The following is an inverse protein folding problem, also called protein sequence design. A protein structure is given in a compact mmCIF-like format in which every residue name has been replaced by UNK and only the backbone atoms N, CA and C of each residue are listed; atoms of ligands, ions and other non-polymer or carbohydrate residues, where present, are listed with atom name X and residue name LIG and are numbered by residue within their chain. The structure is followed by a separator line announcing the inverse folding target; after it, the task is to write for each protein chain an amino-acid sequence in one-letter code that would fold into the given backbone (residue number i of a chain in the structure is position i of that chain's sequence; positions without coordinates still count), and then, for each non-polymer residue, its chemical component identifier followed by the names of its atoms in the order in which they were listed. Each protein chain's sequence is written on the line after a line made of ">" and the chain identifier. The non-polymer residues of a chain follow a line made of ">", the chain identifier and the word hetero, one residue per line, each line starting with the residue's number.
data_IF_211142118362
#
_entry.id   IF_211142118362
#
_cell.length_a   1.000
_cell.length_b   1.000
_cell.length_c   1.000
_cell.angle_alpha   90.00
_cell.angle_beta   90.00
_cell.angle_gamma   90.00
#
_symmetry.space_group_name_H-M   'P 1'
#
loop_
_entity.id
_entity.type
_entity.pdbx_description
1 polymer ?
#
# COMPACT_ATOMS: atom_id res chain seq x y z
N UNK A 1 -21.42 10.11 -16.33
CA UNK A 1 -20.42 8.44 -16.34
C UNK A 1 -20.96 8.22 -14.80
N UNK A 2 -21.26 6.72 -14.82
CA UNK A 2 -21.45 6.00 -14.05
C UNK A 2 -20.00 6.02 -12.77
N UNK A 3 -19.92 6.19 -11.63
CA UNK A 3 -19.45 6.66 -10.56
C UNK A 3 -19.04 5.56 -9.30
N UNK A 4 -18.62 5.35 -8.87
CA UNK A 4 -18.43 4.61 -7.36
C UNK A 4 -16.86 5.20 -6.58
N UNK A 5 -17.26 4.61 -5.40
CA UNK A 5 -15.87 4.66 -4.76
C UNK A 5 -15.29 3.13 -3.95
N UNK A 6 -14.66 2.75 -3.40
CA UNK A 6 -13.37 2.15 -2.92
C UNK A 6 -13.63 1.94 -1.17
N UNK A 7 -13.94 1.83 -0.34
CA UNK A 7 -14.16 2.30 0.71
C UNK A 7 -13.86 1.24 2.01
N UNK A 8 -12.68 1.97 2.99
CA UNK A 8 -11.77 0.84 4.28
C UNK A 8 -12.57 1.72 5.15
N UNK A 9 -13.97 1.82 5.70
CA UNK A 9 -14.41 2.19 6.68
C UNK A 9 -14.86 3.48 5.91
N UNK A 10 -14.26 4.82 7.01
CA UNK A 10 -14.18 5.94 6.33
C UNK A 10 -13.31 7.18 5.30
N UNK A 11 -12.41 5.54 5.32
CA UNK A 11 -11.58 6.36 4.23
C UNK A 11 -12.14 5.68 2.86
N UNK A 12 -12.32 6.69 1.94
CA UNK A 12 -12.92 6.34 0.77
C UNK A 12 -12.06 6.65 -0.78
N UNK A 13 -11.84 6.17 -1.65
CA UNK A 13 -10.93 6.54 -2.77
C UNK A 13 -12.43 6.00 -4.37
N UNK A 14 -12.10 7.30 -5.03
CA UNK A 14 -12.81 7.20 -6.30
C UNK A 14 -11.85 5.89 -7.14
N UNK A 15 -12.91 4.94 -7.85
CA UNK A 15 -12.34 4.68 -8.96
C UNK A 15 -11.94 5.37 -10.18
N UNK A 16 -10.55 4.98 -10.56
CA UNK A 16 -10.79 6.13 -12.00
C UNK A 16 -11.44 5.58 -13.01
N UNK A 17 -12.03 4.74 -13.09
CA UNK A 17 -13.50 4.94 -14.17
C UNK A 17 -14.42 3.72 -13.94
N UNK A 18 -15.29 3.71 -13.90
CA UNK A 18 -16.24 3.08 -14.05
C UNK A 18 -16.89 2.75 -15.12
N UNK A 19 -17.45 1.21 -15.56
CA UNK A 19 -17.53 1.08 -17.09
C UNK A 19 -18.98 0.20 -16.84
N UNK A 20 -20.31 0.28 -17.08
CA UNK A 20 -21.18 -0.68 -17.53
C UNK A 20 -21.75 -1.11 -18.53
N UNK A 21 -21.98 -2.54 -18.76
CA UNK A 21 -22.48 -2.98 -20.72
C UNK A 21 -23.15 -4.30 -20.54
N UNK A 22 -24.45 -4.10 -20.50
CA UNK A 22 -25.20 -4.93 -19.57
C UNK A 22 -25.51 -5.62 -18.32
N UNK A 23 -25.37 -6.71 -17.86
CA UNK A 23 -24.87 -7.00 -16.69
C UNK A 23 -23.98 -7.05 -15.84
N UNK A 24 -22.43 -6.38 -16.69
CA UNK A 24 -21.61 -6.74 -16.18
C UNK A 24 -20.79 -5.08 -16.40
N UNK A 25 -20.48 -5.07 -14.98
CA UNK A 25 -19.45 -3.95 -14.14
C UNK A 25 -18.37 -3.86 -14.08
N UNK A 26 -17.15 -2.89 -14.57
CA UNK A 26 -15.93 -2.88 -14.25
C UNK A 26 -15.70 -1.72 -12.88
N UNK A 27 -15.09 -2.09 -12.25
CA UNK A 27 -14.33 -0.62 -11.46
C UNK A 27 -12.50 -0.43 -11.67
N UNK A 28 -12.28 0.11 -12.07
CA UNK A 28 -10.73 0.33 -12.84
C UNK A 28 -10.23 1.14 -11.31
N UNK A 29 -8.61 0.45 -10.89
CA UNK A 29 -8.07 0.90 -9.92
C UNK A 29 -6.84 1.61 -10.99
N UNK A 30 -7.16 2.12 -11.43
CA UNK A 30 -5.78 2.29 -12.79
C UNK A 30 -4.64 2.83 -12.12
N UNK A 31 -4.38 2.89 -10.79
CA UNK A 31 -3.15 3.46 -10.50
C UNK A 31 -2.31 2.41 -9.84
N UNK A 32 -3.00 1.16 -9.58
CA UNK A 32 -2.66 0.09 -9.52
C UNK A 32 -2.32 -1.29 -10.63
N UNK A 33 -2.47 -0.58 -11.65
CA UNK A 33 -3.22 -1.70 -13.26
C UNK A 33 -4.45 -2.30 -12.64
N UNK A 34 -5.30 -2.26 -11.73
CA UNK A 34 -6.36 -3.50 -11.09
C UNK A 34 -7.31 -2.87 -11.86
N UNK A 35 -8.28 -3.71 -11.55
CA UNK A 35 -9.31 -3.74 -11.64
C UNK A 35 -10.60 -4.88 -10.78
N UNK A 36 -11.97 -4.63 -10.81
CA UNK A 36 -12.65 -5.74 -10.35
C UNK A 36 -13.65 -5.62 -11.53
N UNK A 37 -14.00 -7.36 -11.83
CA UNK A 37 -14.81 -6.98 -13.32
C UNK A 37 -15.60 -8.14 -12.41
N UNK A 38 -17.09 -7.31 -12.29
CA UNK A 38 -18.08 -8.35 -11.98
C UNK A 38 -19.23 -8.16 -12.95
N UNK A 39 -20.29 -9.36 -12.70
CA UNK A 39 -21.69 -9.14 -12.88
C UNK A 39 -23.03 -9.39 -12.28
N UNK A 40 -24.02 -8.77 -12.49
CA UNK A 40 -25.23 -8.69 -11.54
C UNK A 40 -25.69 -10.16 -11.22
N UNK A 41 -25.70 -10.60 -10.29
CA UNK A 41 -26.22 -11.56 -9.60
C UNK A 41 -27.26 -11.62 -8.62
N UNK A 42 -28.45 -11.10 -9.02
CA UNK A 42 -29.59 -10.78 -8.40
C UNK A 42 -29.12 -9.39 -7.82
N UNK A 43 -29.24 -9.19 -6.26
CA UNK A 43 -28.71 -7.60 -5.28
C UNK A 43 -27.23 -7.90 -4.92
N UNK A 44 -26.55 -8.88 -5.78
CA UNK A 44 -24.84 -9.11 -5.72
C UNK A 44 -24.16 -8.85 -6.96
N UNK A 45 -23.15 -8.39 -6.80
CA UNK A 45 -22.02 -8.43 -7.69
C UNK A 45 -20.53 -9.68 -7.52
N UNK A 46 -20.56 -10.70 -8.64
CA UNK A 46 -19.95 -11.93 -8.59
C UNK A 46 -19.23 -11.92 -9.63
N UNK A 47 -17.81 -11.75 -9.38
CA UNK A 47 -16.76 -11.67 -10.52
C UNK A 47 -15.23 -12.35 -9.81
N UNK A 48 -13.93 -11.56 -10.48
CA UNK A 48 -13.14 -11.08 -10.12
C UNK A 48 -11.94 -9.56 -9.74
N UNK A 49 -11.67 -9.49 -8.88
CA UNK A 49 -9.82 -8.64 -8.98
C UNK A 49 -9.08 -9.31 -9.20
N UNK A 50 -8.24 -8.03 -10.28
CA UNK A 50 -6.86 -8.65 -10.88
C UNK A 50 -6.24 -7.85 -11.06
N UNK A 51 -4.98 -7.40 -10.35
CA UNK A 51 -3.88 -6.38 -10.91
C UNK A 51 -2.96 -7.06 -11.63
N UNK A 52 -1.67 -6.39 -12.05
CA UNK A 52 -0.73 -6.82 -12.28
C UNK A 52 0.31 -7.53 -11.22
N UNK A 53 1.25 -8.27 -11.92
CA UNK A 53 2.25 -9.05 -10.92
C UNK A 53 3.32 -9.43 -11.67
N UNK A 54 4.58 -9.65 -10.73
CA UNK A 54 5.98 -10.11 -11.60
C UNK A 54 6.02 -11.45 -11.95
N UNK A 55 5.10 -12.64 -11.84
CA UNK A 55 4.63 -13.77 -12.29
C UNK A 55 3.27 -13.90 -13.08
N UNK A 56 2.97 -12.43 -13.73
CA UNK A 56 1.17 -12.84 -14.58
C UNK A 56 0.54 -12.16 -13.44
N UNK A 57 -0.38 -11.64 -13.46
CA UNK A 57 -1.63 -10.94 -13.19
C UNK A 57 -1.81 -11.99 -11.81
N UNK A 58 -2.02 -11.24 -10.63
CA UNK A 58 -2.89 -12.06 -9.52
C UNK A 58 -4.95 -11.86 -9.91
N UNK A 59 -5.51 -12.82 -10.10
CA UNK A 59 -6.67 -12.94 -9.29
C UNK A 59 -7.47 -13.55 -8.22
N UNK A 60 -8.35 -12.60 -8.00
CA UNK A 60 -8.87 -13.16 -6.55
C UNK A 60 -10.26 -13.14 -7.06
N UNK A 61 -10.80 -14.28 -6.55
CA UNK A 61 -12.87 -14.18 -6.69
C UNK A 61 -13.18 -12.80 -5.71
N UNK A 62 -14.05 -12.16 -6.28
CA UNK A 62 -14.88 -11.03 -6.11
C UNK A 62 -16.25 -11.00 -5.86
N UNK A 63 -17.14 -11.00 -4.39
CA UNK A 63 -18.43 -11.09 -4.52
C UNK A 63 -18.38 -9.90 -3.18
N UNK A 64 -19.63 -8.99 -4.14
CA UNK A 64 -20.30 -8.04 -2.85
C UNK A 64 -21.72 -8.15 -3.35
N UNK A 65 -22.09 -7.72 -1.70
CA UNK A 65 -23.98 -7.76 -1.52
C UNK A 65 -24.51 -6.45 -0.95
N UNK A 66 -25.35 -6.32 -1.71
CA UNK A 66 -25.70 -4.57 -1.23
C UNK A 66 -25.87 -4.81 0.30
N UNK A 67 -25.13 -3.65 0.54
CA UNK A 67 -25.31 -3.66 2.57
C UNK A 67 -24.17 -3.14 2.87
N UNK A 68 -24.00 -3.19 4.42
CA UNK A 68 -22.84 -2.93 5.43
C UNK A 68 -22.70 -3.92 5.94
N UNK A 69 -21.33 -4.24 6.27
CA UNK A 69 -20.59 -4.79 6.99
C UNK A 69 -21.17 -4.49 8.62
N UNK A 70 -22.26 -5.45 8.89
CA UNK A 70 -22.61 -5.53 10.50
C UNK A 70 -21.47 -5.60 11.73
N UNK A 71 -21.58 -4.43 12.25
CA UNK A 71 -20.16 -4.11 13.38
C UNK A 71 -20.69 -3.88 14.66
N UNK A 72 -20.38 -4.75 15.97
CA UNK A 72 -20.89 -4.25 17.17
C UNK A 72 -19.44 -3.60 17.11
N UNK A 73 -18.98 -2.79 18.14
CA UNK A 73 -17.74 -1.88 18.66
C UNK A 73 -17.17 -2.77 19.72
N UNK A 74 -15.83 -3.03 19.42
CA UNK A 74 -14.92 -3.89 20.21
C UNK A 74 -14.75 -3.48 21.47
N UNK A 75 -14.74 -4.23 22.82
CA UNK A 75 -14.81 -4.09 24.14
C UNK A 75 -13.27 -3.50 24.19
N UNK A 76 -13.51 -2.55 25.14
CA UNK A 76 -12.77 -1.81 25.99
C UNK A 76 -10.83 -2.24 25.95
N UNK A 77 -11.34 -3.72 26.37
CA UNK A 77 -9.74 -4.69 26.61
C UNK A 77 -8.95 -4.47 25.20
N UNK A 78 -9.73 -4.86 24.14
CA UNK A 78 -9.20 -5.13 23.26
C UNK A 78 -8.93 -3.72 22.36
N UNK A 79 -9.20 -2.69 22.82
CA UNK A 79 -8.93 -1.22 22.18
C UNK A 79 -6.96 -0.69 22.96
N UNK A 80 -6.73 -0.22 21.92
CA UNK A 80 -5.06 0.82 22.52
C UNK A 80 -3.96 -0.15 21.43
N UNK A 81 -3.06 -0.17 21.75
CA UNK A 81 -1.46 -0.69 20.95
C UNK A 81 -0.92 -1.59 21.64
N UNK A 82 -0.83 -2.50 20.52
CA UNK A 82 -0.08 -3.74 20.79
C UNK A 82 1.09 -4.02 20.15
N UNK A 83 2.03 -4.87 21.30
CA UNK A 83 3.09 -5.30 20.19
C UNK A 83 3.08 -6.60 20.05
N UNK A 84 3.20 -6.63 18.66
CA UNK A 84 2.77 -7.75 18.00
C UNK A 84 3.99 -8.64 17.39
N UNK A 85 3.87 -10.26 16.89
CA UNK A 85 4.89 -11.17 16.68
C UNK A 85 4.63 -11.76 15.48
N UNK A 86 4.44 -11.48 14.42
CA UNK A 86 3.31 -12.90 12.70
C UNK A 86 4.66 -13.30 12.65
N UNK A 87 4.06 -14.72 12.25
CA UNK A 87 4.88 -15.71 12.07
C UNK A 87 5.08 -16.78 13.10
N UNK A 88 5.86 -17.68 12.47
CA UNK A 88 5.75 -18.80 13.68
C UNK A 88 7.49 -19.05 14.51
N UNK A 89 7.71 -19.96 15.51
CA UNK A 89 9.26 -19.98 15.67
C UNK A 89 9.57 -19.98 14.98
N UNK A 90 11.28 -19.39 15.15
CA UNK A 90 12.45 -19.24 14.48
C UNK A 90 12.27 -17.83 12.98
N UNK A 91 10.80 -17.36 13.27
CA UNK A 91 10.99 -16.63 12.12
C UNK A 91 9.78 -15.62 12.22
N UNK A 92 10.02 -15.18 13.75
CA UNK A 92 9.21 -13.91 13.93
C UNK A 92 9.11 -12.24 13.71
N UNK A 93 8.73 -11.82 12.85
CA UNK A 93 8.70 -10.32 12.71
C UNK A 93 7.48 -9.41 13.60
N UNK A 94 8.26 -8.33 14.00
CA UNK A 94 7.96 -7.31 14.86
C UNK A 94 7.08 -6.73 14.13
N UNK A 95 5.75 -6.50 14.60
CA UNK A 95 4.68 -5.31 14.29
C UNK A 95 4.12 -5.12 15.11
N UNK A 96 3.23 -3.47 14.75
CA UNK A 96 2.29 -2.71 16.03
C UNK A 96 0.90 -2.86 15.64
N UNK A 97 -0.16 -3.51 16.41
CA UNK A 97 -1.39 -3.07 16.23
C UNK A 97 -1.98 -2.18 16.70
N UNK A 98 -2.56 -1.30 16.21
CA UNK A 98 -3.42 -0.05 16.84
C UNK A 98 -4.84 -0.47 16.79
N UNK A 99 -5.37 -0.32 17.50
CA UNK A 99 -7.26 -0.82 17.78
C UNK A 99 -8.12 0.70 17.94
N UNK A 100 -8.94 0.86 17.63
CA UNK A 100 -10.11 2.00 18.28
C UNK A 100 -11.33 1.58 17.29
N UNK A 101 -12.23 2.24 17.71
CA UNK A 101 -13.54 2.25 17.40
C UNK A 101 -14.12 3.42 17.08
N UNK A 102 -14.13 3.42 15.52
CA UNK A 102 -14.56 4.32 14.91
C UNK A 102 -16.14 4.63 14.98
N UNK A 103 -16.84 5.34 13.58
CA UNK A 103 -17.82 5.80 14.23
C UNK A 103 -18.59 4.55 12.92
N UNK A 104 -17.87 3.92 12.18
CA UNK A 104 -18.60 2.78 11.43
C UNK A 104 -17.63 1.44 11.99
N UNK A 105 -17.46 1.20 12.61
CA UNK A 105 -16.69 0.05 13.47
C UNK A 105 -15.44 0.01 14.11
N UNK A 106 -14.99 -1.55 13.87
CA UNK A 106 -13.54 -1.62 14.66
C UNK A 106 -12.51 -0.95 13.82
N UNK A 107 -11.62 0.31 13.79
CA UNK A 107 -10.45 0.33 12.98
C UNK A 107 -9.46 -0.30 13.86
N UNK A 108 -8.18 -0.75 12.85
CA UNK A 108 -6.98 -1.09 13.39
C UNK A 108 -5.89 -0.70 11.87
N UNK A 109 -4.53 -0.70 12.60
CA UNK A 109 -3.49 0.06 11.89
C UNK A 109 -2.39 -1.13 11.85
N UNK A 110 -1.72 -1.67 10.96
CA UNK A 110 -0.68 -2.41 11.08
C UNK A 110 1.06 -1.65 10.80
N UNK A 111 1.72 -1.22 11.44
CA UNK A 111 2.80 -0.48 11.42
C UNK A 111 3.81 -2.02 11.66
N UNK A 112 4.79 -1.61 10.20
CA UNK A 112 5.99 -2.70 10.39
C UNK A 112 7.01 -1.73 10.29
N UNK A 113 8.43 -2.33 10.09
CA UNK A 113 9.67 -1.43 10.10
C UNK A 113 9.61 -1.32 8.51
N UNK A 114 9.27 -1.86 7.66
CA UNK A 114 8.63 -1.62 5.85
C UNK A 114 8.02 -1.01 5.71
N UNK A 115 7.18 -0.17 6.71
CA UNK A 115 6.39 1.11 6.63
C UNK A 115 4.95 0.13 6.85
N UNK A 116 3.40 1.73 6.90
CA UNK A 116 2.38 1.08 7.27
C UNK A 116 1.43 0.39 6.29
N UNK A 117 0.65 -0.51 6.61
CA UNK A 117 -0.33 -1.03 5.95
C UNK A 117 -1.57 -0.93 5.60
N UNK A 118 -1.57 0.49 5.81
CA UNK A 118 -2.88 1.32 5.53
C UNK A 118 -4.00 1.21 6.52
N UNK A 119 -5.35 1.66 6.48
CA UNK A 119 -6.26 1.85 7.55
C UNK A 119 -7.09 0.21 7.39
N UNK A 120 -7.32 -0.38 8.15
CA UNK A 120 -8.02 -1.72 8.58
C UNK A 120 -9.48 -1.27 8.54
N UNK A 121 -10.49 -1.87 8.35
CA UNK A 121 -11.82 -1.50 9.09
C UNK A 121 -12.43 -2.91 9.28
N UNK A 122 -13.02 -3.22 9.99
CA UNK A 122 -14.39 -4.06 9.92
C UNK A 122 -15.14 -4.53 11.46
N UNK A 123 -15.18 -5.24 12.12
CA UNK A 123 -15.94 -5.23 13.32
C UNK A 123 -15.30 -6.44 14.60
N UNK A 124 -16.12 -6.34 16.18
CA UNK A 124 -15.95 -7.33 16.72
C UNK A 124 -17.25 -8.14 17.20
N UNK A 125 -17.21 -9.01 17.58
CA UNK A 125 -18.55 -9.65 17.95
C UNK A 125 -17.63 -10.29 19.70
N UNK A 126 -17.83 -9.58 20.39
CA UNK A 126 -17.34 -10.01 22.19
C UNK A 126 -16.18 -10.09 22.11
N UNK A 127 -15.07 -11.05 22.12
CA UNK A 127 -13.72 -11.02 22.41
C UNK A 127 -12.83 -11.51 20.27
N UNK A 128 -14.15 -12.25 19.70
CA UNK A 128 -13.45 -11.98 18.43
C UNK A 128 -13.31 -11.28 17.31
N UNK A 129 -12.41 -10.63 16.63
CA UNK A 129 -12.17 -9.59 15.66
C UNK A 129 -12.22 -10.00 14.26
N UNK A 130 -12.45 -9.68 13.02
CA UNK A 130 -12.48 -9.64 11.69
C UNK A 130 -12.17 -8.37 11.54
N UNK A 131 -11.04 -7.72 10.88
CA UNK A 131 -10.96 -6.22 10.01
C UNK A 131 -10.03 -6.60 8.78
N UNK A 132 -10.59 -6.02 7.97
CA UNK A 132 -9.54 -5.87 6.10
C UNK A 132 -9.18 -4.56 5.95
N UNK A 133 -8.61 -4.38 5.27
CA UNK A 133 -8.22 -3.69 3.93
C UNK A 133 -7.87 -3.98 2.35
N UNK A 134 -8.48 -3.49 1.65
CA UNK A 134 -8.22 -3.02 0.15
C UNK A 134 -8.11 -1.58 -0.77
N UNK A 135 -6.91 -1.69 -1.33
CA UNK A 135 -6.70 -0.45 -1.80
C UNK A 135 -5.98 -0.63 -3.77
N UNK A 136 -6.30 -2.01 -3.76
CA UNK A 136 -5.95 -2.08 -5.35
C UNK A 136 -4.84 -2.65 -5.50
N UNK A 137 -4.00 -2.27 -4.37
CA UNK A 137 -2.32 -3.11 -4.16
C UNK A 137 -2.49 -4.35 -3.12
N UNK A 138 -2.93 -3.90 -2.10
CA UNK A 138 -3.25 -4.55 -0.75
C UNK A 138 -4.43 -5.79 -0.86
N UNK A 139 -4.95 -6.71 -0.36
CA UNK A 139 -5.73 -7.56 -0.16
C UNK A 139 -5.72 -8.27 1.12
N UNK A 140 -5.95 -7.44 2.19
CA UNK A 140 -5.78 -7.94 3.60
C UNK A 140 -6.48 -8.01 4.50
N UNK A 141 -6.41 -8.85 4.93
CA UNK A 141 -7.43 -9.18 6.09
C UNK A 141 -6.45 -9.93 7.72
N UNK A 142 -7.20 -9.21 8.68
CA UNK A 142 -6.82 -9.55 10.48
C UNK A 142 -7.87 -10.49 10.75
N UNK A 143 -7.87 -11.64 11.18
CA UNK A 143 -8.87 -12.24 12.01
C UNK A 143 -7.68 -12.80 13.31
N UNK A 144 -9.10 -12.77 14.62
CA UNK A 144 -8.47 -12.97 15.88
C UNK A 144 -9.22 -12.80 17.07
N UNK A 145 -8.63 -13.12 18.11
CA UNK A 145 -9.56 -13.09 19.29
C UNK A 145 -8.48 -12.76 20.19
N UNK A 146 -8.78 -12.35 21.71
CA UNK A 146 -8.39 -11.99 22.77
C UNK A 146 -8.82 -13.15 23.63
N UNK A 147 -7.21 -13.45 24.31
CA UNK A 147 -7.58 -15.08 25.11
C UNK A 147 -6.47 -13.89 26.49
N UNK A 148 -7.13 -14.02 27.35
CA UNK A 148 -7.04 -13.14 28.51
C UNK A 148 -6.68 -11.73 28.08
N UNK A 149 -4.99 -11.12 28.08
CA UNK A 149 -4.89 -10.08 27.93
C UNK A 149 -4.00 -10.65 26.32
N UNK A 150 -3.53 -11.48 25.75
CA UNK A 150 -3.37 -11.49 24.55
C UNK A 150 -4.20 -11.64 23.46
N UNK A 151 -3.87 -10.75 22.17
CA UNK A 151 -4.48 -11.17 21.38
C UNK A 151 -3.58 -12.60 20.38
N UNK A 152 -4.55 -13.02 19.83
CA UNK A 152 -4.27 -13.96 18.78
C UNK A 152 -4.80 -14.21 17.52
N UNK A 153 -4.24 -14.65 16.32
CA UNK A 153 -5.08 -14.30 15.11
C UNK A 153 -3.96 -14.62 13.95
N UNK A 154 -4.43 -14.35 12.75
CA UNK A 154 -4.23 -14.55 11.73
C UNK A 154 -4.25 -13.87 10.85
N UNK A 155 -3.13 -13.18 10.31
CA UNK A 155 -3.03 -11.69 8.83
C UNK A 155 -3.11 -13.12 7.54
N UNK A 156 -3.55 -12.22 6.75
CA UNK A 156 -4.43 -13.02 5.33
C UNK A 156 -4.12 -11.85 4.50
N UNK A 157 -3.04 -12.55 3.55
CA UNK A 157 -2.39 -11.64 2.40
C UNK A 157 -2.99 -12.44 0.78
N UNK A 158 -3.49 -11.41 0.30
CA UNK A 158 -4.03 -12.21 -0.75
C UNK A 158 -5.12 -13.18 -1.08
N UNK A 159 -5.10 -14.09 -1.37
CA UNK A 159 -5.81 -15.65 -1.52
C UNK A 159 -4.84 -16.73 -0.68
N UNK A 160 -4.05 -16.75 -0.32
CA UNK A 160 -3.19 -17.87 0.28
C UNK A 160 -2.57 -17.94 1.53
N UNK A 161 -1.69 -16.60 1.60
CA UNK A 161 -0.89 -16.25 2.79
C UNK A 161 -1.29 -16.18 4.01
N UNK A 162 -1.27 -16.60 4.69
CA UNK A 162 -1.69 -16.88 6.03
C UNK A 162 -0.50 -16.84 7.13
N UNK A 163 -0.17 -15.64 8.05
CA UNK A 163 0.72 -15.51 9.01
C UNK A 163 -0.31 -15.73 10.42
N UNK A 164 0.24 -16.70 10.96
CA UNK A 164 -0.27 -16.45 12.85
C UNK A 164 0.50 -15.03 13.11
N UNK A 165 -0.29 -14.72 14.31
CA UNK A 165 0.55 -13.76 15.35
C UNK A 165 0.06 -13.76 16.53
N UNK A 166 0.63 -13.24 17.48
CA UNK A 166 0.53 -13.09 18.73
C UNK A 166 0.66 -11.33 19.06
N UNK A 167 0.15 -11.07 20.16
CA UNK A 167 0.17 -9.98 20.67
C UNK A 167 -0.33 -9.72 21.95
N UNK A 168 0.58 -8.86 22.66
CA UNK A 168 0.89 -8.12 24.21
C UNK A 168 0.25 -6.56 23.62
N UNK A 169 -0.16 -6.31 24.63
CA UNK A 169 -0.54 -4.89 25.43
C UNK A 169 0.83 -3.86 25.37
N UNK A 170 1.21 -2.89 24.06
CA UNK A 170 2.52 -2.56 24.42
C UNK A 170 2.44 -1.80 25.79
N UNK A 171 3.78 -1.62 25.82
CA UNK A 171 4.48 -1.06 27.17
C UNK A 171 4.62 0.87 26.80
N UNK A 172 4.97 0.60 25.56
CA UNK A 172 5.38 2.31 25.03
C UNK A 172 7.32 2.01 24.86
N UNK A 173 7.98 1.30 25.28
CA UNK A 173 8.57 0.62 24.40
C UNK A 173 9.24 0.63 23.14
N UNK A 174 10.26 0.78 22.56
CA UNK A 174 10.31 0.66 21.29
C UNK A 174 10.34 -0.95 20.72
N UNK A 175 9.19 -1.34 19.97
CA UNK A 175 9.00 -2.14 19.58
C UNK A 175 9.52 -2.86 18.16
N UNK A 176 9.35 -1.97 17.57
CA UNK A 176 10.25 -2.00 15.75
C UNK A 176 11.71 -1.22 15.92
N UNK A 177 11.90 -1.73 15.01
CA UNK A 177 13.54 -0.90 14.86
C UNK A 177 13.22 0.92 14.84
N UNK A 178 13.81 1.59 15.11
CA UNK A 178 14.06 3.12 14.70
C UNK A 178 14.10 3.12 13.04
N UNK A 179 13.89 4.25 13.00
CA UNK A 179 13.87 4.36 11.25
C UNK A 179 14.80 4.33 10.69
N UNK A 180 15.97 4.91 11.18
CA UNK A 180 17.11 5.36 10.95
C UNK A 180 18.23 3.99 10.90
N UNK A 181 17.46 3.12 11.67
CA UNK A 181 18.15 1.65 11.75
C UNK A 181 17.81 0.80 10.95
N UNK A 182 16.78 0.81 10.10
CA UNK A 182 16.08 0.07 9.18
C UNK A 182 16.75 0.06 7.65
N UNK A 183 17.38 1.37 7.44
CA UNK A 183 18.17 1.30 6.14
C UNK A 183 19.29 1.98 6.34
N UNK A 184 20.31 1.39 5.77
CA UNK A 184 21.77 2.36 5.87
C UNK A 184 22.04 2.51 4.29
N UNK A 185 22.86 3.49 3.92
CA UNK A 185 23.32 4.11 3.17
C UNK A 185 24.81 3.85 2.62
N UNK A 186 25.98 2.87 1.69
CA UNK A 186 27.06 2.65 1.72
C UNK A 186 27.85 4.27 1.31
N UNK A 187 28.21 5.23 1.92
CA UNK A 187 28.79 6.22 1.90
C UNK A 187 30.32 6.51 1.55
N UNK A 188 31.04 5.52 1.01
CA UNK A 188 32.34 4.99 1.03
C UNK A 188 33.15 6.21 -0.69
N UNK A 189 31.61 5.73 -1.30
CA UNK A 189 31.83 6.82 -2.35
C UNK A 189 30.36 7.43 -2.58
N UNK A 190 30.59 8.44 -4.09
CA UNK A 190 29.41 9.23 -4.25
C UNK A 190 28.21 7.90 -5.07
N UNK A 191 27.16 7.99 -4.56
CA UNK A 191 25.80 7.51 -5.17
C UNK A 191 25.84 8.01 -6.42
N UNK A 192 25.88 6.72 -7.60
CA UNK A 192 25.84 6.67 -8.93
C UNK A 192 24.24 6.31 -9.16
N UNK A 193 23.97 6.79 -10.74
CA UNK A 193 22.80 6.11 -11.03
C UNK A 193 22.61 6.25 -12.58
N UNK A 194 21.99 5.50 -13.26
CA UNK A 194 22.07 5.57 -14.37
C UNK A 194 20.75 4.86 -15.27
N UNK A 195 20.06 5.02 -15.48
CA UNK A 195 18.74 4.48 -15.73
C UNK A 195 17.77 5.27 -17.60
N UNK A 196 17.10 5.02 -17.76
CA UNK A 196 16.17 5.45 -18.76
C UNK A 196 15.16 5.91 -18.34
N UNK A 197 14.58 7.47 -18.88
CA UNK A 197 13.72 8.22 -18.39
C UNK A 197 12.31 7.26 -19.30
N UNK A 198 11.00 7.53 -19.35
CA UNK A 198 10.00 7.64 -19.54
C UNK A 198 10.11 7.47 -21.46
N UNK A 199 10.99 8.54 -22.01
CA UNK A 199 11.59 8.60 -23.36
C UNK A 199 12.24 7.54 -24.17
N UNK A 200 13.16 6.63 -22.73
CA UNK A 200 14.34 5.92 -23.04
C UNK A 200 15.70 6.47 -23.11
N UNK A 201 15.69 7.58 -22.91
CA UNK A 201 17.06 8.58 -22.81
C UNK A 201 17.68 8.09 -21.66
N UNK A 202 18.78 7.83 -21.51
CA UNK A 202 19.46 7.09 -20.11
C UNK A 202 19.69 8.62 -19.28
N UNK A 203 19.44 8.84 -18.05
CA UNK A 203 20.10 10.02 -17.30
C UNK A 203 20.63 9.29 -16.36
N UNK A 204 21.37 10.32 -16.26
CA UNK A 204 22.63 9.92 -14.85
C UNK A 204 22.74 10.91 -13.91
N UNK A 205 23.50 10.45 -12.76
CA UNK A 205 23.80 11.50 -11.55
C UNK A 205 24.93 13.15 -12.07
N UNK A 206 25.63 12.34 -13.25
CA UNK A 206 26.57 14.04 -13.66
C UNK A 206 25.53 14.40 -14.75
N UNK A 207 24.56 14.47 -15.12
CA UNK A 207 24.00 15.36 -15.45
C UNK A 207 23.77 16.74 -15.55
N UNK A 208 24.04 17.81 -15.90
CA UNK A 208 23.75 19.38 -15.85
C UNK A 208 23.18 19.47 -14.67
N UNK A 209 21.53 18.86 -15.09
CA UNK A 209 21.15 19.28 -13.87
C UNK A 209 20.99 19.44 -12.08
N UNK A 210 22.13 18.04 -11.84
CA UNK A 210 21.94 17.48 -11.37
C UNK A 210 23.12 18.15 -10.24
N UNK A 211 24.30 19.01 -11.18
CA UNK A 211 25.60 19.34 -10.40
C UNK A 211 25.23 20.70 -9.69
N UNK A 212 26.33 20.42 -8.77
CA UNK A 212 26.22 21.94 -7.38
C UNK A 212 25.19 21.49 -6.82
N UNK A 213 23.77 20.76 -6.87
CA UNK A 213 22.99 20.45 -6.05
C UNK A 213 22.58 19.93 -4.95
N UNK A 214 22.00 20.00 -3.96
CA UNK A 214 21.72 18.67 -3.21
C UNK A 214 20.37 17.98 -3.67
N UNK A 215 20.83 16.62 -3.91
CA UNK A 215 20.00 15.59 -5.12
C UNK A 215 19.24 14.76 -3.98
N UNK A 216 17.76 14.86 -3.65
CA UNK A 216 17.47 13.95 -3.04
C UNK A 216 16.86 12.68 -4.46
N UNK A 217 16.92 11.15 -4.03
CA UNK A 217 17.07 10.08 -4.53
C UNK A 217 15.64 9.35 -4.06
N UNK A 218 14.63 9.23 -4.94
CA UNK A 218 13.55 8.91 -4.26
C UNK A 218 13.23 7.61 -5.09
N UNK A 219 13.53 6.12 -4.17
CA UNK A 219 13.38 5.15 -4.40
C UNK A 219 12.02 4.30 -4.43
N UNK A 220 11.37 4.30 -5.34
CA UNK A 220 10.04 4.16 -5.02
C UNK A 220 8.89 3.04 -6.34
N UNK A 221 7.75 3.02 -5.81
CA UNK A 221 6.63 2.11 -6.98
C UNK A 221 5.79 2.31 -7.35
N UNK A 222 4.81 2.21 -8.63
CA UNK A 222 3.75 3.12 -8.21
C UNK A 222 2.58 1.90 -7.58
N UNK A 223 3.39 0.92 -7.67
CA UNK A 223 2.28 -0.17 -6.65
C UNK A 223 2.47 -0.39 -5.58
N UNK A 224 3.48 0.99 -4.39
CA UNK A 224 3.85 1.48 -3.45
C UNK A 224 2.72 2.16 -2.84
N UNK A 225 1.40 1.66 -1.36
CA UNK A 225 0.37 3.11 -1.52
C UNK A 225 1.30 3.68 -0.52
N UNK A 226 2.34 3.65 0.35
CA UNK A 226 2.78 4.28 1.18
C UNK A 226 3.70 5.55 0.02
N UNK A 227 4.26 4.99 -0.99
CA UNK A 227 4.65 6.26 -2.14
C UNK A 227 4.08 6.93 -3.06
N UNK A 228 2.41 6.65 -2.94
CA UNK A 228 1.47 6.94 -3.51
C UNK A 228 1.45 8.49 -1.79
N UNK A 229 0.73 7.97 -1.30
CA UNK A 229 0.85 8.83 0.26
C UNK A 229 2.41 10.29 0.74
N UNK A 230 3.36 9.85 -0.03
CA UNK A 230 4.42 10.35 0.11
C UNK A 230 4.78 11.25 -1.31
N UNK A 231 4.33 11.24 -2.30
CA UNK A 231 4.48 11.46 -3.70
C UNK A 231 4.00 13.43 -3.29
N UNK A 232 3.11 13.68 -2.99
CA UNK A 232 2.33 15.46 -2.75
C UNK A 232 3.54 15.76 -2.20
N UNK A 233 3.42 15.24 -0.37
CA UNK A 233 4.69 16.04 0.45
C UNK A 233 6.24 16.14 -0.32
N UNK A 234 6.62 14.89 -1.07
CA UNK A 234 7.98 15.36 -1.91
C UNK A 234 7.78 16.74 -3.22
N UNK A 235 6.59 16.48 -3.34
CA UNK A 235 6.30 18.06 -4.18
C UNK A 235 6.24 19.56 -3.48
N UNK A 236 5.91 19.29 -2.26
CA UNK A 236 5.50 20.48 -1.57
C UNK A 236 6.88 20.82 -1.31
N UNK A 237 8.56 19.79 -0.51
CA UNK A 237 9.73 19.87 -0.38
C UNK A 237 10.07 20.44 -1.93
N UNK A 238 9.86 19.86 -3.04
CA UNK A 238 10.77 19.95 -4.26
C UNK A 238 10.22 21.83 -4.27
N UNK A 239 8.83 22.04 -4.37
CA UNK A 239 8.75 23.64 -4.62
C UNK A 239 9.07 24.56 -3.76
N UNK A 240 9.41 24.03 -2.56
CA UNK A 240 10.08 25.06 -1.48
C UNK A 240 11.28 25.80 -1.91
N UNK A 241 12.38 24.07 -2.20
CA UNK A 241 13.56 24.66 -2.22
C UNK A 241 14.26 24.31 -3.30
N UNK A 242 13.52 23.96 -4.66
CA UNK A 242 14.62 23.74 -5.94
C UNK A 242 14.70 24.69 -6.58
N UNK A 243 14.71 26.29 -6.21
CA UNK A 243 15.31 27.69 -6.83
C UNK A 243 16.33 27.67 -5.49
N UNK A 244 16.38 27.11 -4.56
CA UNK A 244 17.54 26.75 -3.28
C UNK A 244 18.62 25.99 -4.07
N UNK A 245 18.75 25.71 -4.99
CA UNK A 245 19.87 24.51 -5.42
C UNK A 245 19.48 22.96 -4.67
N UNK A 246 18.16 22.56 -4.83
CA UNK A 246 17.38 21.00 -4.92
C UNK A 246 16.85 20.66 -5.51
N UNK A 247 17.01 19.52 -6.24
CA UNK A 247 17.47 18.67 -7.15
C UNK A 247 16.38 17.32 -7.05
N UNK A 248 15.33 16.63 -6.97
CA UNK A 248 15.34 15.51 -7.02
C UNK A 248 15.47 14.39 -8.16
N UNK A 249 15.00 13.22 -8.03
CA UNK A 249 15.21 12.56 -9.22
C UNK A 249 14.26 11.04 -8.52
N UNK A 250 13.07 10.38 -9.08
CA UNK A 250 12.48 9.12 -8.75
C UNK A 250 13.25 8.13 -9.53
N UNK A 251 13.43 6.74 -8.79
CA UNK A 251 14.02 5.59 -9.10
C UNK A 251 12.84 4.69 -8.98
N UNK A 252 11.96 4.37 -10.24
CA UNK A 252 10.74 3.46 -10.63
C UNK A 252 11.28 2.23 -10.43
N UNK A 253 11.26 1.48 -9.28
CA UNK A 253 11.58 -0.13 -9.43
C UNK A 253 9.70 -0.73 -8.99
N UNK A 254 9.22 -1.62 -10.50
CA UNK A 254 8.18 -1.62 -11.07
C UNK A 254 7.83 -2.99 -11.02
N UNK A 255 6.64 -3.74 -11.31
CA UNK A 255 6.53 -4.81 -11.11
C UNK A 255 6.66 -5.98 -11.90
N UNK A 256 6.69 -5.14 -13.48
CA UNK A 256 6.84 -6.18 -14.59
C UNK A 256 7.88 -6.34 -15.26
N UNK A 257 8.91 -5.51 -15.36
CA UNK A 257 9.80 -5.31 -16.09
C UNK A 257 10.04 -5.00 -17.18
N UNK A 258 8.44 -5.27 -17.38
CA UNK A 258 8.07 -4.11 -19.49
C UNK A 258 7.87 -2.78 -19.32
N UNK A 259 8.79 -2.48 -20.10
CA UNK A 259 9.34 -0.58 -19.97
C UNK A 259 7.89 -0.24 -20.48
N UNK A 260 6.93 -0.86 -21.33
CA UNK A 260 5.87 -0.13 -22.07
C UNK A 260 4.75 -0.42 -21.20
N UNK A 261 4.35 -1.24 -20.24
CA UNK A 261 3.41 -1.30 -18.96
C UNK A 261 4.03 -0.43 -17.86
N UNK A 262 5.27 -0.81 -17.03
CA UNK A 262 5.43 0.27 -16.28
C UNK A 262 5.87 1.63 -16.50
N UNK A 263 6.11 1.68 -17.51
CA UNK A 263 6.39 3.20 -18.47
C UNK A 263 5.12 3.78 -18.37
N UNK A 264 3.65 2.93 -18.88
CA UNK A 264 2.62 3.77 -18.82
C UNK A 264 1.98 4.18 -17.31
N UNK A 265 2.34 3.31 -16.25
CA UNK A 265 2.42 3.25 -15.01
C UNK A 265 2.85 4.51 -13.84
N UNK A 266 4.25 4.74 -14.34
CA UNK A 266 4.68 5.70 -14.27
C UNK A 266 4.43 7.06 -14.81
N UNK A 267 3.96 7.12 -15.81
CA UNK A 267 3.45 8.25 -16.81
C UNK A 267 2.50 8.72 -15.70
N UNK A 268 1.15 7.95 -15.15
CA UNK A 268 0.22 8.27 -14.68
C UNK A 268 0.20 8.33 -13.11
N UNK A 269 1.22 7.89 -12.45
CA UNK A 269 1.79 8.10 -11.36
C UNK A 269 2.16 9.98 -11.70
N UNK A 270 3.30 9.74 -12.54
CA UNK A 270 3.44 11.71 -12.79
C UNK A 270 2.62 12.47 -12.75
N UNK A 271 2.02 12.05 -13.87
CA UNK A 271 0.48 13.04 -14.76
C UNK A 271 -0.29 13.45 -13.34
N UNK A 272 -1.05 12.17 -11.85
CA UNK A 272 -1.93 12.20 -11.04
C UNK A 272 -1.10 13.48 -9.87
N UNK A 273 0.29 13.21 -9.61
CA UNK A 273 0.84 14.19 -8.52
C UNK A 273 1.51 15.34 -9.28
N UNK A 274 1.49 15.54 -10.75
CA UNK A 274 1.93 16.68 -10.87
C UNK A 274 3.27 17.17 -10.76
N UNK A 275 4.49 15.84 -10.91
CA UNK A 275 5.54 15.73 -10.89
C UNK A 275 6.35 16.37 -12.02
N UNK A 276 7.09 17.83 -11.78
CA UNK A 276 8.05 18.11 -12.31
C UNK A 276 9.61 17.77 -13.14
N UNK A 277 9.93 16.35 -11.89
CA UNK A 277 11.66 16.22 -12.11
C UNK A 277 11.60 15.11 -12.73
N UNK A 278 12.55 14.22 -12.82
CA UNK A 278 12.53 12.97 -13.75
C UNK A 278 12.50 11.80 -12.90
N UNK A 279 11.29 10.90 -13.60
CA UNK A 279 10.91 9.82 -13.11
C UNK A 279 11.89 8.65 -14.06
N UNK A 280 12.61 7.55 -13.16
CA UNK A 280 13.52 6.91 -14.67
C UNK A 280 13.32 5.64 -14.47
N UNK A 281 12.86 4.73 -15.10
CA UNK A 281 12.23 3.12 -14.88
C UNK A 281 14.11 2.50 -14.24
N UNK A 282 13.78 2.13 -13.18
CA UNK A 282 15.16 2.02 -12.46
C UNK A 282 15.49 0.14 -12.43
N UNK A 283 14.12 -0.70 -12.47
CA UNK A 283 14.10 -1.95 -12.14
C UNK A 283 13.02 -2.79 -11.86
N UNK A 284 12.76 -4.20 -11.58
CA UNK A 284 11.53 -4.92 -10.53
C UNK A 284 12.19 -4.28 -9.58
N UNK A 285 10.75 -4.19 -8.92
CA UNK A 285 10.69 -4.92 -7.17
C UNK A 285 11.20 -5.99 -7.22
N UNK A 286 11.72 -6.81 -7.13
CA UNK A 286 12.77 -7.72 -6.39
C UNK A 286 12.80 -7.68 -5.26
N UNK A 287 12.36 -9.19 -4.41
CA UNK A 287 13.37 -8.83 -3.34
C UNK A 287 14.57 -10.05 -3.39
N UNK A 288 15.41 -9.15 -3.82
CA UNK A 288 16.78 -9.59 -2.98
C UNK A 288 16.69 -9.21 -0.91
#
# INVERSE_FOLDING_TARGET
>A
MPSAELCNGTFCEPFSAVRVAGDTVVFEIGDYAASIRAVWEGDSLVGAYSNVGNRGPRTIPFHAVRGRWQVEPAPPEMLGVWDAWFGSEGRLSPRILEFDNGALGLRATVLSNSGDYGAFWGGASGREFSVGHFDGSFVYMITGKLLGDTLVGTFHAGLRSQTPFTATRSTGAPHLKPPTEVTSADTTGPFQFAFPDLEGKVVTNEDPRFKGKVVMVDIFGTWCPNCQDAAPTLLELYQAYHSQGFEVVSLAYEVTGDPEVDGQLVRRFRDKFGIPWPILLAGVNDSE
#
